data_IF_658502075087
#
_entry.id   IF_658502075087
#
_cell.length_a   1.000
_cell.length_b   1.000
_cell.length_c   1.000
_cell.angle_alpha   90.00
_cell.angle_beta   90.00
_cell.angle_gamma   90.00
#
_symmetry.space_group_name_H-M   'P 1'
#
loop_
_entity.id
_entity.type
_entity.pdbx_description
1 polymer ?
#
# COMPACT_ATOMS: atom_id res chain seq x y z
N UNK A 1 -18.32 5.70 -7.47
CA UNK A 1 -17.78 5.04 -6.07
C UNK A 1 -16.57 4.48 -5.98
N UNK A 2 -16.44 3.43 -6.32
CA UNK A 2 -15.10 2.64 -6.50
C UNK A 2 -13.67 3.35 -6.95
N UNK A 3 -13.92 4.01 -7.89
CA UNK A 3 -12.78 4.72 -8.62
C UNK A 3 -12.07 6.01 -7.59
N UNK A 4 -12.97 6.31 -6.82
CA UNK A 4 -12.54 7.19 -5.28
C UNK A 4 -12.16 6.33 -4.62
N UNK A 5 -12.81 5.50 -4.17
CA UNK A 5 -12.28 4.28 -3.14
C UNK A 5 -10.79 4.06 -3.49
N UNK A 6 -10.37 3.52 -4.66
CA UNK A 6 -9.19 3.37 -5.22
C UNK A 6 -8.27 4.90 -5.10
N UNK A 7 -9.20 5.66 -5.71
CA UNK A 7 -7.63 7.27 -5.64
C UNK A 7 -7.22 7.30 -3.65
N UNK A 8 -8.38 6.79 -2.91
CA UNK A 8 -7.84 7.31 -1.37
C UNK A 8 -6.92 6.26 -1.02
N UNK A 9 -7.10 4.90 -1.76
CA UNK A 9 -5.97 3.74 -1.35
C UNK A 9 -4.03 4.49 -2.06
N UNK A 10 -4.65 4.87 -2.97
CA UNK A 10 -3.01 5.43 -4.43
C UNK A 10 -2.89 6.87 -2.78
N UNK A 11 -3.81 8.15 -2.22
CA UNK A 11 -3.25 8.61 -1.68
C UNK A 11 -2.79 8.22 -0.74
N UNK A 12 -3.13 6.80 0.26
CA UNK A 12 -2.87 6.42 1.04
C UNK A 12 -1.55 5.61 1.24
N UNK A 13 -0.89 5.20 0.00
CA UNK A 13 0.23 4.05 -0.33
C UNK A 13 1.40 5.47 -0.33
N UNK A 14 0.96 6.56 -1.05
CA UNK A 14 1.83 7.42 -1.73
C UNK A 14 2.56 8.02 0.09
N UNK A 15 1.47 8.39 0.65
CA UNK A 15 1.93 9.13 1.95
C UNK A 15 2.45 8.03 2.98
N UNK A 16 2.36 6.96 3.05
CA UNK A 16 3.07 5.80 3.20
C UNK A 16 4.76 5.36 2.67
N UNK A 17 4.52 5.82 1.49
CA UNK A 17 6.05 5.45 0.56
C UNK A 17 6.71 6.83 1.48
N UNK A 18 6.54 7.54 1.59
CA UNK A 18 6.79 9.01 1.87
C UNK A 18 7.00 8.66 2.84
N UNK A 19 6.48 8.70 4.23
CA UNK A 19 7.00 8.46 5.94
C UNK A 19 8.26 7.41 4.82
N UNK A 20 8.00 6.41 5.08
CA UNK A 20 9.34 5.31 4.51
C UNK A 20 10.84 5.90 4.77
N UNK A 21 10.52 7.32 2.92
CA UNK A 21 11.64 7.53 2.33
C UNK A 21 11.85 8.51 4.04
N UNK A 22 11.02 9.13 4.73
CA UNK A 22 11.27 10.21 5.59
C UNK A 22 12.18 9.60 6.81
N UNK A 23 11.96 8.36 7.36
CA UNK A 23 12.44 7.61 8.54
C UNK A 23 13.31 6.71 7.73
N UNK A 24 13.88 6.59 6.82
CA UNK A 24 14.88 6.27 6.07
C UNK A 24 16.06 6.76 6.09
N UNK A 25 15.83 8.76 5.43
CA UNK A 25 16.94 9.63 5.80
C UNK A 25 16.57 10.14 7.14
N UNK A 26 16.14 9.66 7.92
CA UNK A 26 15.81 10.47 9.35
C UNK A 26 15.57 12.36 9.74
N UNK A 27 14.53 12.34 8.74
CA UNK A 27 14.05 13.21 8.64
C UNK A 27 12.85 13.43 9.74
N UNK A 28 12.73 12.42 10.36
CA UNK A 28 11.37 13.13 11.42
C UNK A 28 11.65 11.82 12.92
N UNK A 29 11.56 11.85 14.01
CA UNK A 29 11.17 11.22 14.90
C UNK A 29 10.67 10.14 14.79
N UNK A 30 11.90 9.04 14.75
CA UNK A 30 11.42 7.55 14.29
C UNK A 30 10.25 6.94 15.99
N UNK A 31 10.21 7.78 17.03
CA UNK A 31 9.03 6.95 18.19
C UNK A 31 7.81 7.79 17.83
N UNK A 32 7.85 8.91 17.06
CA UNK A 32 6.42 9.23 16.17
C UNK A 32 6.11 8.38 15.29
N UNK A 33 7.01 8.47 14.15
CA UNK A 33 6.44 7.89 12.77
C UNK A 33 6.29 6.76 12.69
N UNK A 34 7.03 6.12 13.30
CA UNK A 34 7.05 4.75 13.32
C UNK A 34 6.13 3.80 13.72
N UNK A 35 5.11 4.38 14.88
CA UNK A 35 3.97 3.17 15.03
C UNK A 35 2.86 4.16 13.88
N UNK A 36 2.77 5.52 13.76
CA UNK A 36 1.77 6.05 12.75
C UNK A 36 1.49 5.23 11.38
N UNK A 37 2.87 5.19 10.70
CA UNK A 37 3.13 4.56 9.61
C UNK A 37 2.84 3.13 9.59
N UNK A 38 2.99 2.46 10.95
CA UNK A 38 2.24 1.18 11.00
C UNK A 38 0.83 0.90 11.15
N UNK A 39 0.37 1.78 11.53
CA UNK A 39 -1.20 2.18 11.87
C UNK A 39 -1.71 2.43 10.56
N UNK A 40 -1.13 2.96 9.69
CA UNK A 40 -1.40 3.51 8.56
C UNK A 40 -1.62 2.43 7.80
N UNK A 41 -0.50 1.95 7.27
CA UNK A 41 -0.05 0.24 6.99
C UNK A 41 -1.75 -0.47 6.99
N UNK A 42 -2.11 -1.17 8.43
CA UNK A 42 -2.69 -1.77 8.67
C UNK A 42 -4.47 -1.18 8.40
N UNK A 43 -4.28 0.20 8.82
CA UNK A 43 -5.95 0.99 8.10
C UNK A 43 -5.93 0.79 6.46
N UNK A 44 -4.67 0.97 5.75
CA UNK A 44 -5.15 0.45 4.74
C UNK A 44 -5.01 -0.74 3.97
N UNK A 45 -4.37 -1.12 4.06
CA UNK A 45 -4.77 -3.04 3.88
C UNK A 45 -6.24 -3.48 4.02
N UNK A 46 -7.07 -2.97 5.60
CA UNK A 46 -7.95 -3.42 5.57
C UNK A 46 -9.21 -2.56 4.62
N UNK A 47 -8.40 -1.26 4.40
CA UNK A 47 -9.45 -0.70 2.97
C UNK A 47 -9.39 -1.33 1.35
N UNK A 48 -8.38 -2.35 1.16
CA UNK A 48 -7.74 -2.68 0.29
C UNK A 48 -8.24 -4.01 0.08
N UNK A 49 -8.85 -4.41 1.58
CA UNK A 49 -9.43 -5.98 1.74
C UNK A 49 -11.17 -5.88 1.34
N UNK A 50 -11.34 -4.49 1.89
CA UNK A 50 -12.99 -4.69 1.73
C UNK A 50 -13.41 -4.08 0.75
N UNK A 51 -12.40 -3.03 -0.17
CA UNK A 51 -12.74 -2.99 -1.90
C UNK A 51 -12.46 -4.21 -2.19
N UNK A 52 -11.39 -5.00 -2.23
CA UNK A 52 -10.95 -6.22 -2.94
C UNK A 52 -12.47 -7.31 -3.24
N UNK A 53 -13.26 -7.66 -1.88
CA UNK A 53 -14.04 -8.26 -1.59
C UNK A 53 -15.27 -7.31 -2.43
N UNK A 54 -15.26 -6.01 -2.46
CA UNK A 54 -16.80 -5.04 -2.73
C UNK A 54 -16.95 -5.34 -4.42
N UNK A 55 -15.32 -4.93 -5.05
CA UNK A 55 -15.05 -5.47 -6.25
C UNK A 55 -15.41 -7.00 -7.01
N UNK A 56 -15.03 -7.81 -6.35
CA UNK A 56 -15.90 -9.34 -7.35
C UNK A 56 -16.84 -9.35 -6.73
N UNK A 57 -17.55 -8.90 -5.75
CA UNK A 57 -18.95 -8.99 -5.66
C UNK A 57 -19.78 -8.43 -7.03
N UNK A 58 -19.06 -7.30 -7.25
CA UNK A 58 -19.82 -6.75 -8.32
C UNK A 58 -19.21 -6.95 -9.71
N UNK A 59 -18.41 -7.91 -9.86
CA UNK A 59 -18.05 -8.18 -11.25
C UNK A 59 -16.98 -7.32 -11.54
N UNK A 60 -16.47 -6.53 -11.44
CA UNK A 60 -16.04 -5.10 -11.62
C UNK A 60 -14.78 -5.53 -12.10
N UNK A 61 -14.38 -5.20 -13.70
CA UNK A 61 -13.33 -5.74 -14.06
C UNK A 61 -11.97 -4.98 -13.25
N UNK A 62 -11.24 -4.34 -12.76
CA UNK A 62 -10.16 -4.21 -11.92
C UNK A 62 -9.81 -5.17 -11.07
N UNK A 63 -11.11 -6.06 -10.74
CA UNK A 63 -11.18 -6.66 -9.34
C UNK A 63 -9.72 -7.77 -8.92
N UNK A 64 -9.56 -8.02 -10.11
CA UNK A 64 -7.82 -8.70 -10.34
C UNK A 64 -6.84 -8.09 -9.97
N UNK A 65 -6.68 -6.48 -10.35
CA UNK A 65 -5.49 -5.78 -10.07
C UNK A 65 -5.88 -5.25 -8.65
N UNK A 66 -6.93 -5.44 -8.14
CA UNK A 66 -6.96 -4.57 -6.53
C UNK A 66 -6.32 -5.68 -5.86
N UNK A 67 -6.87 -7.68 -6.20
CA UNK A 67 -6.15 -8.66 -5.25
C UNK A 67 -4.83 -8.67 -5.77
N UNK A 68 -4.21 -8.33 -6.92
CA UNK A 68 -2.80 -8.08 -6.90
C UNK A 68 -2.04 -7.12 -5.90
N UNK A 69 -2.55 -5.76 -5.63
CA UNK A 69 -2.42 -4.86 -5.25
C UNK A 69 -2.65 -5.73 -3.51
N UNK A 70 -2.87 -6.20 -2.99
CA UNK A 70 -3.22 -6.41 -1.83
C UNK A 70 -2.54 -7.49 -1.59
N UNK A 71 -2.14 -8.66 -2.37
CA UNK A 71 -0.97 -9.18 -2.64
C UNK A 71 0.26 -9.08 -2.27
N UNK A 72 0.90 -8.04 -3.17
CA UNK A 72 1.89 -6.69 -3.31
C UNK A 72 1.82 -6.53 -1.87
N UNK A 73 0.63 -5.67 -0.98
CA UNK A 73 0.89 -5.22 0.24
C UNK A 73 0.90 -6.18 1.67
N UNK A 74 0.28 -6.88 1.04
CA UNK A 74 0.40 -8.47 2.22
C UNK A 74 2.19 -8.65 2.04
N UNK A 75 2.60 -8.87 0.99
CA UNK A 75 4.54 -9.14 1.02
C UNK A 75 5.15 -8.23 1.55
N UNK A 76 4.83 -6.99 1.30
CA UNK A 76 5.69 -5.64 1.71
C UNK A 76 5.45 -5.47 3.22
N UNK A 77 4.02 -5.45 3.84
CA UNK A 77 3.86 -5.73 5.40
C UNK A 77 5.25 -7.20 5.85
N UNK A 78 5.02 -7.92 5.56
CA UNK A 78 5.62 -9.15 6.00
C UNK A 78 7.11 -8.50 5.99
N UNK A 79 7.72 -8.02 5.06
CA UNK A 79 9.06 -7.18 4.73
C UNK A 79 9.36 -6.26 6.00
N UNK A 80 8.36 -5.40 6.15
CA UNK A 80 7.91 -4.18 7.20
C UNK A 80 8.43 -5.05 8.62
N UNK A 81 7.77 -6.17 8.83
CA UNK A 81 8.04 -6.98 9.82
C UNK A 81 9.27 -7.26 10.66
N UNK A 82 10.38 -7.93 9.17
CA UNK A 82 11.60 -8.11 9.34
C UNK A 82 12.20 -6.97 9.68
N UNK A 83 12.13 -5.73 8.64
CA UNK A 83 12.79 -4.60 9.61
C UNK A 83 12.67 -4.31 11.26
N UNK A 84 11.58 -4.76 11.96
CA UNK A 84 11.61 -4.38 12.63
C UNK A 84 11.88 -6.17 14.13
N UNK A 85 12.67 -6.51 13.09
CA UNK A 85 13.28 -7.37 13.82
C UNK A 85 15.12 -7.55 13.35
N UNK A 86 15.44 -6.62 12.92
CA UNK A 86 16.85 -6.12 12.61
C UNK A 86 17.31 -6.68 11.36
N UNK A 87 16.86 -7.11 10.27
CA UNK A 87 17.01 -7.96 9.36
C UNK A 87 17.17 -6.01 8.29
N UNK A 88 18.16 -6.20 8.02
CA UNK A 88 18.86 -4.86 6.97
C UNK A 88 18.35 -5.12 5.76
N UNK A 89 18.65 -5.99 4.90
CA UNK A 89 18.03 -6.16 3.80
C UNK A 89 16.44 -6.64 3.58
N UNK A 90 15.74 -6.44 4.58
CA UNK A 90 14.06 -6.26 4.44
C UNK A 90 14.20 -4.91 4.20
N UNK A 91 14.73 -3.55 4.68
CA UNK A 91 14.52 -2.30 4.88
C UNK A 91 15.21 -1.90 2.92
N UNK A 92 15.82 -2.30 2.37
CA UNK A 92 15.75 -2.43 0.99
C UNK A 92 14.51 -2.91 0.16
N UNK A 93 14.14 -4.53 0.39
CA UNK A 93 12.98 -4.68 -0.01
C UNK A 93 12.40 -3.96 -0.21
N UNK A 94 11.66 -3.86 1.39
CA UNK A 94 10.38 -2.78 1.46
C UNK A 94 10.08 -1.73 0.91
N UNK A 95 10.86 -0.96 0.78
CA UNK A 95 10.97 0.61 0.14
C UNK A 95 10.70 -0.05 -1.55
N UNK A 96 11.34 -1.19 -2.28
CA UNK A 96 11.22 -1.23 -3.40
C UNK A 96 9.74 -1.91 -3.86
N UNK A 97 8.92 -2.74 -3.18
CA UNK A 97 8.04 -3.16 -3.12
C UNK A 97 7.06 -1.94 -2.62
N UNK A 98 7.48 -1.32 -1.78
CA UNK A 98 6.63 0.11 -1.61
C UNK A 98 6.24 1.26 -3.24
N UNK A 99 7.21 1.12 -4.08
CA UNK A 99 7.30 1.84 -5.33
C UNK A 99 5.60 0.52 -5.69
N UNK A 100 6.56 -0.48 -5.97
CA UNK A 100 5.71 -1.65 -6.92
C UNK A 100 4.05 -1.33 -6.22
N UNK A 101 3.76 -1.22 -4.74
CA UNK A 101 2.28 -1.20 -4.58
C UNK A 101 1.51 0.37 -4.94
N UNK A 102 2.55 1.54 -4.98
CA UNK A 102 1.99 2.87 -5.63
C UNK A 102 1.96 2.75 -6.92
N UNK A 103 2.70 1.93 -7.54
CA UNK A 103 2.37 1.78 -8.98
C UNK A 103 1.10 1.13 -9.48
N UNK A 104 1.18 0.02 -8.87
CA UNK A 104 -0.14 -0.81 -8.66
C UNK A 104 -1.44 -0.23 -8.55
N UNK A 105 -1.74 0.46 -6.99
CA UNK A 105 -2.50 1.26 -7.24
C UNK A 105 -3.21 2.29 -7.79
N UNK A 106 -1.78 3.00 -8.58
CA UNK A 106 -2.29 4.02 -9.81
C UNK A 106 -2.78 3.19 -10.83
N UNK A 107 -2.15 1.88 -11.60
CA UNK A 107 -2.65 1.22 -12.56
C UNK A 107 -4.09 1.11 -12.33
N UNK A 108 -4.53 0.03 -11.32
CA UNK A 108 -5.63 0.12 -10.95
C UNK A 108 -6.83 1.01 -10.91
N UNK A 109 -6.24 2.32 -10.41
CA UNK A 109 -6.76 3.82 -10.61
C UNK A 109 -7.16 4.06 -12.05
N UNK A 110 -6.09 4.08 -12.71
CA UNK A 110 -6.74 4.46 -14.63
C UNK A 110 -7.58 3.33 -15.01
N UNK A 111 -7.09 2.28 -14.53
CA UNK A 111 -8.06 1.47 -15.45
C UNK A 111 -9.83 1.37 -14.94
N UNK A 112 -9.47 1.65 -13.37
CA UNK A 112 -10.69 1.90 -13.44
C UNK A 112 -11.63 3.14 -13.80
N UNK A 113 -10.85 4.06 -14.46
CA UNK A 113 -11.33 5.57 -14.62
C UNK A 113 -11.67 5.31 -15.93
N UNK A 114 -11.35 5.20 -17.06
CA UNK A 114 -10.81 4.31 -18.22
C UNK A 114 -11.92 3.17 -18.49
N UNK A 115 -12.25 2.70 -17.61
CA UNK A 115 -13.50 1.59 -17.72
C UNK A 115 -13.18 0.48 -18.58
N UNK A 116 -11.83 0.08 -18.64
CA UNK A 116 -10.87 -0.78 -19.26
C UNK A 116 -10.52 -1.77 -18.19
#
# INVERSE_FOLDING_TARGET
MITRAIFLVLMLTVVQLAQGIAMRFELADPNIVTPLHIGLGVVTALMVVGLARSLRRQTHHVSADISFLLLLFMVQGIAGIFILADVETAAFIHLILSFFVVAAAANALVLSASGR
#
